data_IF_545307010880
#
_entry.id   IF_545307010880
#
_cell.length_a   1.000
_cell.length_b   1.000
_cell.length_c   1.000
_cell.angle_alpha   90.00
_cell.angle_beta   90.00
_cell.angle_gamma   90.00
#
_symmetry.space_group_name_H-M   'P 1'
#
loop_
_entity.id
_entity.type
_entity.pdbx_description
1 polymer ?
#
# COMPACT_ATOMS: atom_id res chain seq x y z
N UNK A 1 -60.57 21.53 5.05
CA UNK A 1 -60.04 21.87 3.95
C UNK A 1 -58.58 23.20 3.81
N UNK A 2 -59.22 23.67 5.31
CA UNK A 2 -58.03 24.64 5.63
C UNK A 2 -56.91 24.52 5.66
N UNK A 3 -57.04 23.31 6.17
CA UNK A 3 -55.60 22.94 7.18
C UNK A 3 -54.11 21.82 6.53
N UNK A 4 -55.32 21.33 5.27
CA UNK A 4 -54.57 20.65 4.40
C UNK A 4 -53.69 21.59 2.98
N UNK A 5 -54.27 22.85 3.03
CA UNK A 5 -53.27 24.07 2.33
C UNK A 5 -52.51 24.47 3.10
N UNK A 6 -52.31 24.64 4.37
CA UNK A 6 -51.68 25.12 5.45
C UNK A 6 -49.81 24.20 5.41
N UNK A 7 -50.87 23.07 5.48
CA UNK A 7 -49.59 21.33 5.16
C UNK A 7 -48.99 21.57 3.80
N UNK A 8 -49.79 21.54 2.65
CA UNK A 8 -49.12 21.41 1.53
C UNK A 8 -48.24 22.81 1.77
N UNK A 9 -48.16 23.76 1.94
CA UNK A 9 -47.59 24.84 1.58
C UNK A 9 -46.30 25.14 2.50
N UNK A 10 -46.32 24.14 3.83
CA UNK A 10 -45.13 24.38 4.59
C UNK A 10 -44.17 22.91 3.79
N UNK A 11 -44.92 22.23 3.69
CA UNK A 11 -43.81 21.11 2.68
C UNK A 11 -43.18 20.95 1.13
N UNK A 12 -44.40 22.40 0.85
CA UNK A 12 -43.27 22.50 -0.64
C UNK A 12 -42.19 23.49 -0.23
N UNK A 13 -42.18 24.22 0.94
CA UNK A 13 -41.32 25.38 1.29
C UNK A 13 -40.22 24.61 1.86
N UNK A 14 -40.39 23.71 2.34
CA UNK A 14 -39.58 22.74 3.29
C UNK A 14 -38.84 22.03 1.71
N UNK A 15 -39.73 21.62 0.62
CA UNK A 15 -38.19 21.41 -1.12
C UNK A 15 -37.92 22.22 -1.31
N UNK A 16 -37.72 23.66 -1.41
CA UNK A 16 -37.22 24.61 -1.29
C UNK A 16 -36.21 24.84 -0.73
N UNK A 17 -36.44 24.51 0.42
CA UNK A 17 -35.13 25.09 1.41
C UNK A 17 -33.65 24.12 1.03
N UNK A 18 -33.72 23.04 0.71
CA UNK A 18 -33.06 22.20 -0.11
C UNK A 18 -32.23 22.71 -0.86
N UNK A 19 -30.96 23.36 -0.55
CA UNK A 19 -30.08 24.11 -1.16
C UNK A 19 -29.07 22.62 -1.51
N UNK A 20 -28.64 21.77 -2.85
CA UNK A 20 -27.69 20.69 -3.07
C UNK A 20 -26.55 21.42 -2.89
N UNK A 21 -25.45 20.84 -1.89
CA UNK A 21 -24.02 21.57 -1.97
C UNK A 21 -23.63 20.66 -3.17
N UNK A 22 -23.10 21.32 -3.69
CA UNK A 22 -22.51 21.18 -5.30
C UNK A 22 -20.97 21.73 -4.83
N UNK A 23 -20.10 21.00 -4.64
CA UNK A 23 -18.74 20.79 -5.14
C UNK A 23 -18.57 22.29 -6.34
N UNK A 24 -17.57 23.09 -5.92
CA UNK A 24 -17.55 23.57 -7.26
C UNK A 24 -15.90 23.03 -8.39
N UNK A 25 -16.34 23.10 -9.39
CA UNK A 25 -15.62 22.37 -10.16
C UNK A 25 -14.38 23.57 -10.52
N UNK A 26 -12.80 22.54 -9.99
CA UNK A 26 -11.54 23.54 -9.88
C UNK A 26 -11.24 24.03 -11.29
N UNK A 27 -11.61 25.52 -11.48
CA UNK A 27 -11.15 25.80 -12.67
C UNK A 27 -10.12 26.53 -12.90
N UNK A 28 -9.08 25.18 -13.44
CA UNK A 28 -7.98 25.47 -13.49
C UNK A 28 -7.35 25.98 -14.76
N UNK A 29 -6.73 26.87 -15.33
CA UNK A 29 -6.16 27.17 -16.87
C UNK A 29 -6.29 25.82 -18.05
N UNK A 30 -7.14 25.78 -18.81
CA UNK A 30 -6.94 24.76 -19.73
C UNK A 30 -6.74 23.54 -20.11
N UNK A 31 -6.65 22.54 -20.02
CA UNK A 31 -5.99 21.10 -19.95
C UNK A 31 -5.79 21.36 -21.77
N UNK A 32 -4.27 21.40 -21.87
CA UNK A 32 -3.94 21.07 -23.02
C UNK A 32 -3.78 19.57 -22.96
N UNK A 33 -4.87 18.69 -23.75
CA UNK A 33 -4.81 17.34 -23.66
C UNK A 33 -4.08 16.74 -24.54
N UNK A 34 -2.34 16.79 -23.90
CA UNK A 34 -1.22 16.04 -24.83
C UNK A 34 -1.88 14.60 -24.25
N UNK A 35 -2.11 14.16 -25.33
CA UNK A 35 -1.97 12.55 -25.07
C UNK A 35 -0.65 11.98 -25.65
N UNK A 36 0.07 11.81 -23.86
CA UNK A 36 1.43 11.26 -23.97
C UNK A 36 1.53 9.81 -24.17
N UNK A 37 1.81 9.14 -25.40
CA UNK A 37 2.58 8.11 -26.07
C UNK A 37 3.01 7.47 -24.82
N UNK A 38 3.02 6.85 -23.50
CA UNK A 38 3.78 5.82 -22.78
C UNK A 38 3.66 4.64 -23.75
N UNK A 39 5.13 3.79 -23.14
CA UNK A 39 5.26 2.71 -23.70
C UNK A 39 4.58 1.99 -22.53
N UNK A 40 3.33 1.22 -23.08
CA UNK A 40 2.87 0.12 -22.32
C UNK A 40 3.52 -1.09 -22.11
N UNK A 41 3.38 -1.56 -20.55
CA UNK A 41 4.07 -2.77 -20.39
C UNK A 41 2.77 -3.64 -20.19
N UNK A 42 1.51 -3.76 -20.83
CA UNK A 42 0.62 -4.36 -20.73
C UNK A 42 -0.10 -5.03 -19.38
N UNK A 43 0.12 -4.39 -18.53
CA UNK A 43 -0.34 -5.08 -16.61
C UNK A 43 -1.97 -4.69 -16.69
N UNK A 44 -2.26 -6.31 -16.55
CA UNK A 44 -3.74 -6.32 -16.24
C UNK A 44 -4.16 -5.39 -14.91
N UNK A 45 -5.39 -4.97 -14.68
CA UNK A 45 -5.46 -3.98 -13.89
C UNK A 45 -5.60 -4.87 -12.55
N UNK A 46 -4.95 -4.35 -11.17
CA UNK A 46 -5.04 -4.98 -9.71
C UNK A 46 -6.42 -5.24 -9.52
N UNK A 47 -6.27 -6.78 -8.85
CA UNK A 47 -7.89 -7.56 -8.55
C UNK A 47 -7.81 -7.99 -7.22
N UNK A 48 -6.43 -8.14 -7.01
CA UNK A 48 -6.32 -8.65 -5.48
C UNK A 48 -6.49 -7.65 -3.97
N UNK A 49 -6.98 -8.42 -3.57
CA UNK A 49 -7.38 -7.82 -1.98
C UNK A 49 -7.01 -9.08 -0.53
N UNK A 50 -7.05 -8.26 0.20
CA UNK A 50 -7.02 -8.72 1.84
C UNK A 50 -7.88 -7.37 3.01
N UNK A 51 -8.00 -8.47 3.71
CA UNK A 51 -8.57 -7.50 4.62
C UNK A 51 -7.51 -7.55 6.17
N UNK A 52 -7.35 -6.12 6.48
CA UNK A 52 -6.94 -6.03 7.87
C UNK A 52 -7.80 -6.13 8.38
N UNK A 53 -8.07 -7.45 9.34
CA UNK A 53 -8.78 -7.55 10.36
C UNK A 53 -8.68 -7.97 11.89
N UNK A 54 -7.78 -7.40 12.45
CA UNK A 54 -7.75 -6.85 13.88
C UNK A 54 -8.00 -5.87 14.73
N UNK A 55 -7.99 -5.98 16.00
CA UNK A 55 -8.78 -5.12 17.07
C UNK A 55 -10.25 -4.94 17.05
N UNK A 56 -11.37 -5.84 16.65
CA UNK A 56 -12.33 -5.38 16.08
C UNK A 56 -12.90 -4.63 14.70
N UNK A 57 -11.64 -4.30 13.80
CA UNK A 57 -12.15 -3.99 12.64
C UNK A 57 -11.81 -4.95 11.79
N UNK A 58 -12.49 -4.60 10.35
CA UNK A 58 -12.12 -5.51 9.13
C UNK A 58 -12.18 -4.35 7.99
N UNK A 59 -10.82 -4.20 7.45
CA UNK A 59 -11.00 -3.11 6.19
C UNK A 59 -10.14 -3.74 5.11
N UNK A 60 -10.86 -3.75 4.36
CA UNK A 60 -10.30 -4.07 2.83
C UNK A 60 -9.41 -3.55 2.22
N UNK A 61 -8.07 -3.68 1.51
CA UNK A 61 -7.01 -3.11 0.84
C UNK A 61 -6.81 -3.66 -0.16
N UNK A 62 -7.11 -2.85 -1.47
CA UNK A 62 -6.53 -3.52 -2.78
C UNK A 62 -5.60 -3.31 -3.22
N UNK A 63 -4.59 -4.16 -3.84
CA UNK A 63 -3.40 -3.77 -4.63
C UNK A 63 -2.96 -2.65 -5.03
N UNK A 64 -4.59 -2.39 -5.96
CA UNK A 64 -4.50 -1.22 -6.91
C UNK A 64 -3.95 0.04 -6.20
N UNK A 65 -3.78 0.43 -5.35
CA UNK A 65 -3.57 1.83 -4.75
C UNK A 65 -5.02 2.32 -3.95
N UNK A 66 -6.34 1.62 -4.08
CA UNK A 66 -7.19 2.02 -3.41
C UNK A 66 -7.93 1.18 -2.40
N UNK A 67 -8.68 1.09 -1.54
CA UNK A 67 -9.20 0.45 -0.51
C UNK A 67 -10.36 0.59 0.33
N UNK A 68 -10.79 0.32 1.19
CA UNK A 68 -12.10 0.44 1.69
C UNK A 68 -13.63 -0.26 1.19
N UNK A 69 -13.47 -0.45 -0.28
CA UNK A 69 -14.47 -1.11 -1.25
C UNK A 69 -14.34 -2.23 -2.19
N UNK A 70 -15.24 -2.38 -2.67
CA UNK A 70 -15.20 -3.58 -3.94
C UNK A 70 -15.28 -3.47 -5.19
N UNK A 71 -14.37 -3.59 -5.88
CA UNK A 71 -14.22 -3.98 -7.24
C UNK A 71 -14.97 -5.13 -8.32
N UNK A 72 -14.94 -4.29 -9.68
CA UNK A 72 -16.12 -3.22 -10.06
C UNK A 72 -17.52 -3.91 -10.18
N UNK A 73 -18.89 -3.24 -9.77
CA UNK A 73 -20.18 -3.65 -9.63
C UNK A 73 -20.49 -3.90 -7.72
N UNK A 74 -19.72 -3.72 -7.07
CA UNK A 74 -19.61 -3.54 -5.71
C UNK A 74 -19.88 -1.91 -5.32
N UNK A 75 -21.28 -1.93 -4.33
CA UNK A 75 -21.65 -0.50 -3.90
C UNK A 75 -21.11 -0.38 -2.88
N UNK A 76 -20.30 -1.32 -1.92
CA UNK A 76 -20.38 -1.27 -0.65
C UNK A 76 -19.19 -0.81 0.36
N UNK A 77 -19.16 -0.14 1.21
CA UNK A 77 -17.86 0.28 1.53
C UNK A 77 -17.61 -1.23 2.82
N UNK A 78 -16.60 -1.53 2.69
CA UNK A 78 -15.85 -2.35 3.33
C UNK A 78 -15.01 -2.59 4.25
N UNK A 79 -15.02 -1.14 5.33
CA UNK A 79 -14.38 -0.61 6.25
C UNK A 79 -15.19 -1.34 7.38
N UNK A 80 -15.64 -1.80 8.16
CA UNK A 80 -16.65 -2.33 9.34
C UNK A 80 -15.86 -2.00 10.47
N UNK A 81 -16.63 -1.30 11.34
CA UNK A 81 -16.36 -1.22 12.60
C UNK A 81 -17.41 -1.35 13.75
N UNK A 82 -17.94 -2.02 14.33
CA UNK A 82 -17.35 -4.01 15.05
C UNK A 82 -17.27 -3.96 13.91
N UNK A 83 -16.22 -5.53 13.46
CA UNK A 83 -15.56 -6.31 12.66
C UNK A 83 -16.83 -7.24 12.22
N UNK A 84 -17.80 -7.47 12.65
CA UNK A 84 -18.92 -8.94 12.67
C UNK A 84 -19.74 -7.72 12.55
N UNK A 85 -19.96 -6.59 12.50
CA UNK A 85 -21.04 -5.90 12.39
C UNK A 85 -21.44 -5.35 10.60
N UNK A 86 -22.66 -4.55 10.77
CA UNK A 86 -23.01 -4.24 9.27
C UNK A 86 -22.62 -2.48 9.22
N UNK A 87 -21.50 -1.53 10.42
CA UNK A 87 -21.84 -0.68 10.25
C UNK A 87 -20.24 -0.59 9.46
N UNK A 88 -20.29 0.55 9.02
CA UNK A 88 -18.70 1.08 8.24
C UNK A 88 -18.82 2.56 8.51
N UNK A 89 -17.36 3.08 8.68
CA UNK A 89 -16.61 3.92 8.99
C UNK A 89 -15.77 4.97 7.92
N UNK A 90 -16.06 4.14 7.01
CA UNK A 90 -15.63 4.81 5.57
C UNK A 90 -15.55 3.82 4.49
N UNK A 91 -16.33 4.90 3.35
CA UNK A 91 -16.51 4.38 2.10
C UNK A 91 -15.55 3.57 1.10
N UNK A 92 -14.30 4.77 0.76
CA UNK A 92 -13.23 4.65 0.09
C UNK A 92 -12.29 5.30 -0.18
N UNK A 93 -10.61 4.76 0.03
CA UNK A 93 -9.53 5.61 -0.10
C UNK A 93 -9.10 5.19 -0.61
N UNK A 94 -8.08 6.12 -1.41
CA UNK A 94 -7.42 6.00 -2.47
C UNK A 94 -5.91 6.94 -2.91
N UNK A 95 -4.96 6.30 -2.99
CA UNK A 95 -3.15 6.73 -2.63
C UNK A 95 -3.79 8.07 -3.85
N UNK A 96 -2.92 9.03 -3.85
CA UNK A 96 -2.99 10.45 -5.07
C UNK A 96 -1.51 10.91 -4.63
N UNK A 97 -0.64 10.38 -6.02
CA UNK A 97 0.26 11.43 -6.08
C UNK A 97 0.71 11.74 -7.11
N UNK A 98 1.26 13.45 -7.15
CA UNK A 98 1.50 14.26 -8.30
C UNK A 98 2.88 15.10 -8.14
N UNK A 99 3.63 15.35 -8.92
CA UNK A 99 4.72 16.23 -8.95
C UNK A 99 4.95 17.02 -10.33
N UNK A 100 5.85 17.86 -10.31
CA UNK A 100 6.43 18.73 -11.58
C UNK A 100 7.59 17.90 -11.79
N UNK A 101 7.97 17.44 -13.11
CA UNK A 101 9.14 17.19 -13.63
C UNK A 101 10.50 17.82 -13.73
N UNK A 102 11.69 17.99 -14.30
CA UNK A 102 12.41 18.96 -14.64
C UNK A 102 11.83 20.35 -15.58
N UNK A 103 11.19 19.72 -16.49
CA UNK A 103 10.75 20.90 -17.27
C UNK A 103 9.32 21.31 -16.80
N UNK A 104 8.99 21.36 -15.63
CA UNK A 104 7.71 21.58 -14.73
C UNK A 104 6.29 21.28 -15.68
N UNK A 105 6.84 19.49 -15.90
CA UNK A 105 5.53 19.21 -16.57
C UNK A 105 5.02 17.64 -15.36
N UNK A 106 3.32 18.07 -15.09
CA UNK A 106 2.40 17.36 -14.45
C UNK A 106 2.70 15.83 -14.80
N UNK A 107 2.76 15.09 -13.54
CA UNK A 107 3.05 13.87 -13.22
C UNK A 107 2.03 13.45 -12.27
N UNK A 108 1.45 12.31 -12.73
CA UNK A 108 0.52 12.00 -11.71
C UNK A 108 -0.46 10.77 -12.01
N UNK A 109 -0.29 10.13 -10.43
CA UNK A 109 -1.45 9.19 -10.60
C UNK A 109 -2.44 9.28 -9.08
N UNK A 110 -3.78 9.10 -10.11
CA UNK A 110 -4.59 9.31 -8.98
C UNK A 110 -5.66 8.42 -9.37
N UNK A 111 -6.21 6.95 -7.95
CA UNK A 111 -7.41 6.37 -8.29
C UNK A 111 -8.36 6.60 -8.08
N UNK A 112 -9.62 7.00 -8.17
CA UNK A 112 -10.94 6.64 -7.64
C UNK A 112 -11.51 6.06 -7.74
N UNK A 113 -13.11 5.82 -8.12
CA UNK A 113 -13.18 4.21 -7.78
C UNK A 113 -13.32 2.77 -8.86
N UNK A 114 -12.04 3.58 -9.78
CA UNK A 114 -11.51 2.62 -10.89
C UNK A 114 -12.71 2.56 -12.10
N UNK A 115 -13.78 2.88 -12.00
CA UNK A 115 -14.95 3.14 -12.90
C UNK A 115 -14.22 3.61 -15.18
N UNK A 116 -13.28 4.29 -14.31
CA UNK A 116 -13.23 5.13 -15.32
C UNK A 116 -11.44 4.58 -16.06
N UNK A 117 -10.77 4.09 -15.40
CA UNK A 117 -9.58 3.29 -15.42
C UNK A 117 -8.81 3.10 -14.16
N UNK A 118 -7.47 2.93 -14.56
CA UNK A 118 -6.49 2.32 -13.57
C UNK A 118 -5.04 3.33 -13.76
N UNK A 119 -4.61 3.96 -12.76
CA UNK A 119 -3.09 4.64 -12.22
C UNK A 119 -2.21 3.60 -11.54
N UNK A 120 -2.73 2.72 -10.97
CA UNK A 120 -1.45 1.85 -10.86
C UNK A 120 -2.38 0.19 -10.77
N UNK A 121 -0.43 -0.46 -10.76
CA UNK A 121 -0.16 -1.45 -10.89
C UNK A 121 0.28 -2.20 -9.96
N UNK A 122 0.38 -3.83 -9.58
CA UNK A 122 1.14 -4.37 -8.98
C UNK A 122 2.32 -4.91 -9.30
N UNK A 123 3.79 -4.91 -8.56
CA UNK A 123 4.84 -5.52 -8.61
C UNK A 123 5.88 -3.98 -8.82
N UNK A 124 7.10 -4.72 -8.97
CA UNK A 124 8.24 -3.48 -8.82
C UNK A 124 8.72 -3.47 -9.97
N UNK A 125 9.13 -1.89 -10.16
CA UNK A 125 9.78 -1.60 -11.35
C UNK A 125 11.36 -1.41 -11.98
N UNK A 126 11.73 -1.81 -13.14
CA UNK A 126 13.15 -2.06 -13.69
C UNK A 126 14.32 -0.58 -12.69
N UNK A 127 15.04 -0.70 -12.16
CA UNK A 127 16.18 0.74 -11.29
C UNK A 127 16.99 1.16 -12.41
N UNK A 128 16.99 0.77 -14.00
CA UNK A 128 18.11 0.82 -14.92
C UNK A 128 17.94 2.79 -15.77
N UNK A 129 16.54 3.03 -14.33
CA UNK A 129 15.98 4.51 -15.09
C UNK A 129 15.24 4.32 -15.86
N UNK A 130 14.93 3.16 -16.66
CA UNK A 130 13.65 3.20 -17.51
C UNK A 130 11.89 2.97 -16.64
N UNK A 131 12.23 2.60 -15.27
CA UNK A 131 11.13 2.01 -14.68
C UNK A 131 9.79 1.68 -15.34
N UNK A 132 10.67 0.25 -15.57
CA UNK A 132 9.23 -0.44 -16.42
C UNK A 132 9.24 -1.66 -15.82
N UNK A 133 8.06 -2.42 -16.15
CA UNK A 133 7.94 -3.67 -16.07
C UNK A 133 7.45 -4.57 -16.93
N UNK A 134 7.13 -6.02 -16.53
CA UNK A 134 6.49 -7.14 -17.57
C UNK A 134 5.31 -7.57 -17.11
N UNK A 135 4.43 -8.23 -17.94
CA UNK A 135 3.23 -8.41 -17.11
C UNK A 135 2.41 -9.87 -16.68
N UNK A 136 4.16 -10.59 -16.86
CA UNK A 136 4.21 -11.47 -15.59
C UNK A 136 4.69 -11.49 -14.24
N UNK A 137 5.14 -9.98 -14.21
CA UNK A 137 5.62 -9.26 -12.83
C UNK A 137 4.54 -8.97 -12.25
N UNK A 138 3.70 -7.97 -13.00
CA UNK A 138 2.60 -8.12 -12.56
C UNK A 138 1.57 -8.71 -11.93
N UNK A 139 1.37 -9.93 -12.71
CA UNK A 139 0.44 -10.91 -12.36
C UNK A 139 0.94 -11.53 -11.17
N UNK A 140 2.58 -11.76 -10.91
CA UNK A 140 3.26 -12.01 -10.18
C UNK A 140 2.96 -11.51 -7.94
N UNK A 141 3.18 -10.30 -8.31
CA UNK A 141 3.09 -9.17 -7.31
C UNK A 141 1.53 -8.67 -6.82
N UNK A 142 0.35 -9.41 -7.92
CA UNK A 142 -0.86 -9.30 -7.59
C UNK A 142 -1.43 -9.83 -6.26
N UNK A 143 -0.65 -9.60 -5.53
CA UNK A 143 -0.96 -10.26 -3.61
C UNK A 143 -0.76 -9.03 -2.78
N UNK A 144 -1.27 -9.37 -1.59
CA UNK A 144 -0.65 -8.75 -0.34
C UNK A 144 -0.05 -10.23 0.31
N UNK A 145 1.10 -9.67 0.83
CA UNK A 145 1.90 -10.81 1.66
C UNK A 145 1.80 -10.09 3.24
N UNK A 146 0.92 -11.22 3.65
CA UNK A 146 0.09 -10.90 5.14
C UNK A 146 0.86 -11.41 6.41
N UNK A 147 1.06 -10.41 6.86
CA UNK A 147 2.05 -11.16 8.66
C UNK A 147 1.45 -10.45 9.82
N UNK A 148 1.93 -11.63 10.74
CA UNK A 148 1.24 -11.27 12.23
C UNK A 148 2.53 -10.85 13.01
N UNK A 149 2.11 -10.23 13.53
CA UNK A 149 3.52 -9.76 15.22
C UNK A 149 3.30 -11.14 15.61
N UNK A 150 2.33 -11.62 16.03
CA UNK A 150 2.13 -13.11 16.44
C UNK A 150 2.89 -14.84 16.08
N UNK A 151 3.02 -14.62 14.68
CA UNK A 151 3.64 -15.50 13.89
C UNK A 151 5.21 -15.37 13.70
N UNK A 152 5.62 -13.98 13.79
CA UNK A 152 7.03 -13.34 14.28
C UNK A 152 7.26 -13.91 15.79
N UNK A 153 6.76 -13.86 16.65
CA UNK A 153 6.97 -13.78 18.36
C UNK A 153 6.96 -15.29 18.07
N UNK A 154 5.89 -15.96 17.75
CA UNK A 154 6.43 -17.84 17.48
C UNK A 154 7.64 -17.85 17.15
N UNK A 155 8.13 -17.55 15.72
CA UNK A 155 9.10 -18.05 15.14
C UNK A 155 10.43 -17.57 16.13
N UNK A 156 10.63 -16.57 16.68
CA UNK A 156 11.90 -16.00 17.40
C UNK A 156 11.51 -17.05 18.91
N UNK A 157 10.58 -17.39 19.30
CA UNK A 157 10.63 -17.91 20.19
C UNK A 157 11.21 -19.18 19.63
N UNK A 158 10.71 -20.16 18.99
CA UNK A 158 11.68 -21.79 17.85
C UNK A 158 12.59 -21.18 18.33
N UNK A 159 13.49 -20.13 17.49
CA UNK A 159 14.99 -19.60 16.66
C UNK A 159 15.59 -19.98 18.18
N UNK A 160 15.52 -18.72 18.67
CA UNK A 160 16.14 -19.03 20.20
C UNK A 160 16.20 -20.11 21.15
N UNK A 161 15.42 -20.57 21.61
CA UNK A 161 15.03 -21.93 22.09
C UNK A 161 16.07 -22.70 21.99
N UNK A 162 16.91 -23.28 23.23
CA UNK A 162 18.18 -24.05 22.90
C UNK A 162 17.29 -25.78 23.06
N UNK A 163 16.25 -26.22 22.81
CA UNK A 163 15.42 -27.45 22.70
C UNK A 163 14.57 -27.04 22.29
N UNK A 164 14.47 -26.89 20.50
CA UNK A 164 13.62 -26.84 20.12
C UNK A 164 12.66 -27.96 19.49
N UNK A 165 13.12 -29.21 19.60
CA UNK A 165 12.88 -30.35 19.02
C UNK A 165 11.76 -31.06 20.27
N UNK A 166 12.19 -30.47 21.61
CA UNK A 166 10.88 -30.82 23.05
C UNK A 166 10.02 -29.56 22.74
N UNK A 167 10.38 -28.45 22.48
CA UNK A 167 9.46 -27.15 23.09
C UNK A 167 8.29 -27.39 22.43
N UNK A 168 8.59 -27.39 20.41
CA UNK A 168 8.36 -27.01 19.15
C UNK A 168 8.31 -27.85 18.38
N UNK A 169 7.87 -29.12 18.61
CA UNK A 169 8.17 -30.58 17.78
C UNK A 169 7.58 -30.59 16.55
N UNK A 170 6.37 -29.75 16.75
CA UNK A 170 5.28 -29.78 15.00
C UNK A 170 5.91 -28.48 14.65
N UNK A 171 6.35 -27.63 14.95
CA UNK A 171 6.47 -26.46 14.38
C UNK A 171 7.69 -26.55 13.11
N UNK A 172 7.03 -25.19 11.31
CA UNK A 172 7.19 -25.40 10.63
C UNK A 172 7.65 -23.76 10.42
N UNK A 173 8.65 -23.17 9.69
CA UNK A 173 8.57 -22.01 9.31
C UNK A 173 7.19 -21.34 8.64
N UNK A 174 6.32 -20.50 8.51
CA UNK A 174 4.93 -20.78 7.97
C UNK A 174 5.30 -20.20 6.71
N UNK A 175 4.83 -19.86 5.35
CA UNK A 175 5.11 -19.23 3.77
C UNK A 175 4.94 -17.61 4.11
N UNK A 176 4.24 -17.10 5.57
CA UNK A 176 4.46 -15.69 5.41
C UNK A 176 5.69 -15.34 6.07
N UNK A 177 6.23 -16.12 6.14
CA UNK A 177 7.93 -15.88 6.64
C UNK A 177 8.71 -16.27 5.54
N UNK A 178 8.60 -17.77 5.15
CA UNK A 178 9.39 -18.05 4.35
C UNK A 178 9.14 -17.81 2.66
N UNK A 179 7.88 -17.09 1.98
CA UNK A 179 7.46 -16.69 1.07
C UNK A 179 7.41 -14.82 0.50
N UNK A 180 8.24 -14.17 2.27
CA UNK A 180 8.23 -12.84 2.38
C UNK A 180 9.05 -12.23 0.92
N UNK A 181 8.38 -11.27 0.41
CA UNK A 181 9.24 -10.66 -0.56
C UNK A 181 10.40 -9.85 -0.28
N UNK A 182 11.15 -9.85 0.59
CA UNK A 182 12.34 -9.20 0.69
C UNK A 182 13.45 -8.66 -0.35
N UNK A 183 12.92 -9.75 -1.44
CA UNK A 183 14.04 -9.37 -2.43
C UNK A 183 13.02 -9.55 -3.79
N UNK A 184 13.94 -8.72 -4.77
CA UNK A 184 13.51 -8.50 -6.01
C UNK A 184 14.32 -9.57 -6.99
N UNK A 185 13.71 -9.37 -8.36
CA UNK A 185 15.10 -10.15 -9.11
C UNK A 185 15.29 -9.01 -10.23
N UNK A 186 16.83 -9.49 -9.52
CA UNK A 186 17.88 -8.74 -10.01
C UNK A 186 17.78 -9.07 -11.51
N UNK A 187 18.06 -10.20 -12.32
CA UNK A 187 18.20 -10.67 -13.63
C UNK A 187 17.05 -9.96 -14.58
N UNK A 188 15.86 -9.34 -13.69
CA UNK A 188 15.14 -8.49 -14.14
C UNK A 188 15.42 -6.52 -14.16
N UNK A 189 16.34 -6.61 -13.32
CA UNK A 189 17.04 -4.96 -13.63
C UNK A 189 15.83 -4.39 -11.76
N UNK A 190 15.45 -5.43 -10.99
CA UNK A 190 14.98 -4.97 -10.20
C UNK A 190 15.62 -4.44 -8.76
N UNK A 191 14.79 -3.38 -7.92
CA UNK A 191 15.52 -3.23 -6.63
C UNK A 191 15.92 -4.67 -6.09
N UNK A 192 16.90 -5.00 -5.35
CA UNK A 192 17.23 -5.98 -4.81
C UNK A 192 16.41 -5.63 -3.25
N UNK A 193 16.35 -4.61 -2.80
CA UNK A 193 15.29 -4.63 -1.36
C UNK A 193 14.11 -4.25 -1.95
N UNK A 194 12.87 -4.80 -1.67
CA UNK A 194 11.67 -4.99 -1.42
C UNK A 194 10.97 -5.16 -0.20
N UNK A 195 10.96 -5.26 0.33
CA UNK A 195 10.78 -5.34 1.20
C UNK A 195 11.85 -5.47 3.24
N UNK A 196 11.26 -4.62 3.91
CA UNK A 196 11.86 -5.16 5.63
C UNK A 196 12.40 -6.13 6.14
N UNK A 197 13.53 -6.77 6.10
CA UNK A 197 13.45 -7.56 6.98
C UNK A 197 15.03 -7.73 8.46
N UNK A 198 14.79 -8.59 9.11
CA UNK A 198 15.90 -8.46 10.10
C UNK A 198 16.93 -9.38 9.45
N UNK A 199 17.66 -8.79 9.23
CA UNK A 199 19.36 -9.90 9.08
C UNK A 199 19.97 -10.12 9.94
N UNK A 200 19.81 -11.24 10.37
CA UNK A 200 20.54 -12.03 11.61
C UNK A 200 22.14 -12.31 10.96
N UNK A 201 22.62 -12.46 10.35
CA UNK A 201 24.19 -12.96 9.52
C UNK A 201 24.76 -11.77 8.99
N UNK A 202 24.06 -10.89 9.03
CA UNK A 202 24.52 -9.57 7.99
C UNK A 202 25.11 -10.12 6.71
N UNK A 203 24.74 -10.90 5.92
CA UNK A 203 24.72 -11.40 4.81
C UNK A 203 24.07 -10.52 3.76
N UNK A 204 23.39 -9.88 4.33
CA UNK A 204 22.00 -9.08 3.03
C UNK A 204 21.40 -9.97 2.17
N UNK A 205 20.81 -10.56 2.83
CA UNK A 205 20.25 -12.14 2.24
C UNK A 205 18.96 -12.51 3.05
N UNK A 206 17.84 -12.91 2.65
CA UNK A 206 16.94 -12.84 3.49
C UNK A 206 16.52 -14.46 3.39
N UNK A 207 16.97 -15.41 4.30
CA UNK A 207 17.38 -16.68 5.01
C UNK A 207 16.56 -17.46 6.15
N UNK A 208 14.80 -17.46 6.15
CA UNK A 208 14.75 -17.90 7.24
C UNK A 208 15.71 -18.98 7.91
N UNK A 209 15.95 -20.05 7.25
CA UNK A 209 16.88 -21.16 7.64
C UNK A 209 18.15 -20.64 8.62
N UNK A 210 18.27 -19.34 8.83
CA UNK A 210 19.91 -18.74 8.95
C UNK A 210 19.43 -17.66 9.91
N UNK A 211 18.09 -17.47 10.44
CA UNK A 211 17.19 -16.79 11.42
C UNK A 211 16.26 -15.43 10.97
N UNK A 212 16.80 -14.90 9.46
CA UNK A 212 15.84 -13.85 9.47
C UNK A 212 14.53 -13.75 9.19
N UNK A 213 14.00 -12.90 9.28
CA UNK A 213 12.68 -12.73 9.75
C UNK A 213 11.90 -11.44 9.14
N UNK A 214 10.59 -11.36 9.16
CA UNK A 214 9.97 -9.96 8.66
C UNK A 214 9.79 -8.80 9.22
N UNK A 215 10.99 -7.89 9.39
CA UNK A 215 11.21 -6.96 10.43
C UNK A 215 10.12 -6.41 11.18
N UNK A 216 9.68 -7.03 12.58
CA UNK A 216 8.94 -6.54 13.70
C UNK A 216 9.52 -5.86 14.45
N UNK A 217 9.93 -4.75 14.84
CA UNK A 217 10.69 -4.28 15.97
C UNK A 217 9.52 -4.51 17.42
N UNK A 218 10.48 -6.16 17.64
CA UNK A 218 9.66 -6.65 18.85
C UNK A 218 10.03 -5.95 20.35
N UNK A 219 11.36 -5.46 20.51
CA UNK A 219 12.08 -4.75 21.53
C UNK A 219 11.44 -3.26 21.70
N UNK A 220 10.92 -2.45 20.01
CA UNK A 220 10.78 -1.42 20.19
C UNK A 220 11.71 -0.31 20.23
N UNK A 221 12.97 -0.69 20.08
CA UNK A 221 14.40 -0.26 19.95
C UNK A 221 14.38 0.46 19.09
N UNK A 222 13.68 0.92 17.97
CA UNK A 222 13.75 1.93 17.03
C UNK A 222 12.84 2.95 17.38
N UNK A 223 11.63 2.67 18.24
CA UNK A 223 10.34 3.36 18.42
C UNK A 223 10.94 5.07 18.56
N UNK A 224 10.52 6.00 17.79
CA UNK A 224 11.51 7.48 18.10
C UNK A 224 11.07 8.09 19.18
N UNK A 225 10.03 7.49 19.72
CA UNK A 225 9.96 8.22 21.45
C UNK A 225 10.88 8.05 22.37
N UNK A 226 11.46 6.75 21.91
CA UNK A 226 13.30 6.46 22.80
C UNK A 226 13.71 7.77 22.98
N UNK A 227 14.03 8.40 21.35
CA UNK A 227 14.83 9.46 21.25
C UNK A 227 13.92 10.68 21.22
N UNK A 228 12.49 10.86 21.85
CA UNK A 228 12.30 12.16 22.22
C UNK A 228 13.07 12.99 23.12
N UNK A 229 13.81 14.26 22.69
CA UNK A 229 14.65 15.19 23.50
C UNK A 229 15.80 14.74 22.92
N UNK A 230 16.42 13.74 22.63
CA UNK A 230 17.96 14.47 21.89
C UNK A 230 18.06 15.04 20.63
N UNK A 231 19.06 16.17 20.49
CA UNK A 231 19.12 16.97 19.75
C UNK A 231 20.16 16.20 18.60
N UNK A 232 21.13 14.96 19.40
CA UNK A 232 22.18 14.53 18.05
C UNK A 232 20.99 13.25 17.27
N UNK A 233 19.87 12.57 17.76
CA UNK A 233 19.46 11.67 17.05
C UNK A 233 19.07 11.97 15.66
N UNK A 234 19.48 10.80 14.87
CA UNK A 234 19.52 10.78 13.78
C UNK A 234 18.70 9.55 12.97
N UNK A 235 17.50 9.30 12.96
CA UNK A 235 17.02 8.43 12.67
C UNK A 235 18.23 6.83 12.12
N UNK A 236 17.90 6.41 12.27
CA UNK A 236 18.86 4.82 12.08
C UNK A 236 18.32 4.60 10.50
N UNK A 237 19.39 4.56 9.69
CA UNK A 237 18.87 4.09 8.25
C UNK A 237 18.78 2.81 8.05
N UNK A 238 18.13 2.17 7.28
CA UNK A 238 17.97 0.86 7.64
C UNK A 238 18.47 0.31 6.12
N UNK A 239 18.37 -1.02 5.86
CA UNK A 239 19.66 -1.64 5.30
C UNK A 239 19.92 -0.90 3.91
N UNK A 240 19.22 -0.51 3.44
CA UNK A 240 19.15 -0.35 1.92
C UNK A 240 19.89 1.13 1.81
N UNK A 241 20.46 1.76 2.55
CA UNK A 241 21.47 3.09 2.01
C UNK A 241 22.70 2.46 1.79
N UNK A 242 23.64 1.11 2.39
CA UNK A 242 24.77 0.70 1.82
C UNK A 242 25.37 0.28 0.73
N UNK A 243 24.04 -0.62 -0.29
CA UNK A 243 24.43 -1.10 -1.26
C UNK A 243 24.58 -0.84 -2.87
N UNK A 244 23.66 0.02 -3.15
CA UNK A 244 23.37 -0.01 -4.46
C UNK A 244 23.35 1.93 -4.88
N UNK A 245 23.75 2.88 -4.48
CA UNK A 245 23.62 4.47 -4.27
C UNK A 245 22.87 4.66 -5.57
N UNK A 246 21.40 4.30 -5.91
CA UNK A 246 20.00 4.23 -6.44
C UNK A 246 19.18 4.72 -6.35
N UNK A 247 19.07 4.13 -4.80
CA UNK A 247 18.24 4.65 -3.83
C UNK A 247 19.11 5.85 -2.75
N UNK A 248 18.45 7.12 -2.99
CA UNK A 248 18.84 8.12 -1.89
C UNK A 248 17.89 8.54 -1.06
N UNK A 249 18.04 8.73 0.21
CA UNK A 249 17.12 8.73 1.39
C UNK A 249 16.08 7.78 1.67
N UNK A 250 15.76 6.98 1.28
CA UNK A 250 15.45 5.73 1.97
C UNK A 250 15.52 5.26 3.87
N UNK A 251 15.38 5.31 4.65
CA UNK A 251 14.50 4.91 5.42
C UNK A 251 15.19 5.50 7.09
N UNK A 252 13.96 5.86 7.83
CA UNK A 252 13.96 6.46 8.89
C UNK A 252 13.45 5.26 9.59
N UNK A 253 13.61 5.01 11.12
CA UNK A 253 13.01 4.48 12.10
C UNK A 253 11.50 3.80 11.61
N UNK A 254 10.82 4.39 10.78
CA UNK A 254 9.54 4.00 10.46
C UNK A 254 9.37 2.87 9.44
N UNK A 255 9.83 2.38 8.87
CA UNK A 255 10.09 1.28 7.41
C UNK A 255 9.95 -0.29 8.44
N UNK A 256 9.96 -0.34 9.70
CA UNK A 256 10.07 -1.81 10.02
C UNK A 256 8.23 -2.09 10.26
N UNK A 257 7.81 -3.42 10.51
CA UNK A 257 6.41 -3.45 10.40
C UNK A 257 6.01 -3.50 11.53
N UNK A 258 4.51 -2.65 11.34
CA UNK A 258 3.76 -2.36 12.98
C UNK A 258 2.62 -3.28 12.80
N UNK A 259 1.97 -3.05 13.75
CA UNK A 259 0.49 -3.30 14.59
C UNK A 259 1.19 -4.69 14.65
N UNK A 260 -0.11 -5.33 15.18
CA UNK A 260 -0.50 -6.90 15.08
C UNK A 260 -0.87 -7.89 13.98
N UNK A 261 -1.43 -6.70 13.17
CA UNK A 261 -1.17 -7.46 11.40
C UNK A 261 -0.62 -6.58 10.41
N UNK A 262 0.06 -7.12 9.99
CA UNK A 262 0.35 -6.05 8.41
C UNK A 262 0.50 -6.50 7.08
N UNK A 263 0.31 -5.78 6.14
CA UNK A 263 -0.53 -6.14 5.09
C UNK A 263 1.01 -5.45 3.96
N UNK A 264 1.78 -5.70 3.51
CA UNK A 264 2.46 -5.42 2.43
C UNK A 264 2.53 -5.75 1.07
N UNK A 265 2.84 -4.70 0.36
CA UNK A 265 2.58 -4.72 -1.44
C UNK A 265 3.33 -4.23 -1.55
N UNK A 266 3.94 -4.50 -3.52
CA UNK A 266 4.05 -3.82 -4.35
C UNK A 266 3.67 -3.72 -5.20
N UNK A 267 3.63 -2.25 -5.49
CA UNK A 267 2.97 -1.70 -6.69
C UNK A 267 3.58 -0.32 -7.40
N UNK A 268 2.80 0.09 -8.58
CA UNK A 268 3.73 1.34 -9.43
C UNK A 268 2.82 1.95 -10.21
N UNK A 269 3.26 2.99 -10.56
CA UNK A 269 2.35 3.77 -11.63
C UNK A 269 2.90 3.43 -13.32
N UNK A 270 2.96 2.90 -13.18
CA UNK A 270 3.80 2.52 -14.84
C UNK A 270 3.57 1.19 -15.29
N UNK A 271 2.50 0.44 -15.00
CA UNK A 271 2.02 -0.99 -15.52
C UNK A 271 1.60 -0.77 -16.96
N UNK A 272 0.70 0.53 -17.01
CA UNK A 272 0.10 0.75 -18.61
C UNK A 272 -0.04 2.24 -18.39
N UNK A 273 -0.69 2.77 -19.73
CA UNK A 273 -0.92 4.18 -19.60
C UNK A 273 -1.92 4.76 -18.56
N UNK A 274 -1.91 5.64 -17.42
CA UNK A 274 -2.67 6.07 -16.63
C UNK A 274 -4.42 6.40 -16.94
N UNK A 275 -5.48 5.62 -17.05
CA UNK A 275 -6.41 5.38 -17.96
C UNK A 275 -7.57 6.47 -17.02
N UNK A 276 -7.51 7.03 -16.02
CA UNK A 276 -8.00 6.91 -14.91
C UNK A 276 -7.82 8.84 -15.12
N UNK A 277 -6.41 9.22 -14.86
CA UNK A 277 -6.56 10.83 -14.62
C UNK A 277 -5.43 11.27 -16.42
N UNK A 278 -5.29 10.60 -16.68
CA UNK A 278 -4.46 10.19 -18.20
C UNK A 278 -3.40 11.42 -18.33
N UNK A 279 -2.93 11.20 -16.94
CA UNK A 279 -1.44 11.87 -16.75
C UNK A 279 -0.39 11.33 -16.92
N UNK A 280 0.48 11.73 -17.28
CA UNK A 280 1.89 11.07 -17.34
C UNK A 280 2.67 10.65 -16.14
N UNK A 281 2.55 9.37 -16.16
CA UNK A 281 3.64 8.46 -15.25
C UNK A 281 4.72 8.93 -14.51
N UNK A 282 4.77 8.64 -13.41
CA UNK A 282 6.08 9.37 -12.13
C UNK A 282 7.15 8.23 -12.54
N UNK A 283 6.82 7.10 -12.52
CA UNK A 283 8.04 5.86 -12.47
C UNK A 283 8.00 5.75 -10.75
N UNK A 284 7.13 5.81 -9.83
CA UNK A 284 6.86 5.43 -9.03
C UNK A 284 6.83 3.79 -9.05
N UNK A 285 7.27 3.13 -7.76
CA UNK A 285 7.47 2.27 -6.75
C UNK A 285 6.95 2.46 -5.36
#
# INVERSE_FOLDING_TARGET
MKNIFRHLFIAILCITLVQGAYAEEYKGDGKSSQTIKETTAGCAAASSFRFLDINNARARINTGGDMWWDLPGGIGAQYFIPKAGTATSLFSGSLWIGGLDINNQLKLAAVRYRQSGNDYWPGPLTIDGTASVDESTCAKYDQHYMITRAEINEYLAWWTSSNRALEYPDYSIPPSIRDYPAHGDVAKNQSYYLAPFFDTDGDGDYNPDQGDYPYYDITNELCPLNFAGDPNYTPQVTMEESLMGTVSGSILVDQVLKGDQTLWWIFNDKGNFHSETQGASIGLE
#
